data_IF_090762139446
#
_entry.id   IF_090762139446
#
_cell.length_a   1.000
_cell.length_b   1.000
_cell.length_c   1.000
_cell.angle_alpha   90.00
_cell.angle_beta   90.00
_cell.angle_gamma   90.00
#
_symmetry.space_group_name_H-M   'P 1'
#
loop_
_entity.id
_entity.type
_entity.pdbx_description
1 polymer ?
#
# COMPACT_ATOMS: atom_id res chain seq x y z
N UNK A 1 8.61 -46.86 -47.64
CA UNK A 1 9.26 -45.86 -47.42
C UNK A 1 9.31 -45.49 -45.98
N UNK A 2 9.15 -45.71 -44.76
CA UNK A 2 9.24 -44.82 -43.45
C UNK A 2 9.85 -43.74 -43.38
N UNK A 3 9.38 -42.49 -42.55
CA UNK A 3 9.87 -41.21 -42.46
C UNK A 3 10.53 -41.55 -41.58
N UNK A 4 11.71 -40.71 -40.63
CA UNK A 4 12.61 -41.06 -39.81
C UNK A 4 12.32 -40.50 -38.65
N UNK A 5 12.18 -40.90 -37.52
CA UNK A 5 11.91 -40.37 -35.99
C UNK A 5 12.72 -39.78 -35.47
N UNK A 6 12.70 -38.62 -35.90
CA UNK A 6 13.16 -37.32 -35.28
C UNK A 6 12.57 -37.10 -33.53
N UNK A 7 12.70 -37.92 -32.67
CA UNK A 7 12.79 -37.75 -31.43
C UNK A 7 13.46 -36.74 -30.94
N UNK A 8 12.88 -35.16 -31.06
CA UNK A 8 13.57 -33.88 -30.02
C UNK A 8 13.41 -34.91 -28.48
N UNK A 9 14.56 -34.81 -28.55
CA UNK A 9 14.81 -34.97 -26.80
C UNK A 9 14.69 -34.10 -25.81
N UNK A 10 13.40 -34.84 -25.36
CA UNK A 10 12.87 -33.07 -25.00
C UNK A 10 12.79 -33.30 -23.49
N UNK A 11 14.05 -34.05 -22.62
CA UNK A 11 14.82 -34.20 -21.76
C UNK A 11 16.24 -33.02 -21.98
N UNK A 12 16.82 -33.22 -22.63
CA UNK A 12 17.93 -32.20 -23.24
C UNK A 12 17.72 -31.14 -23.31
N UNK A 13 16.33 -30.70 -23.97
CA UNK A 13 15.64 -29.40 -23.95
C UNK A 13 15.62 -28.65 -22.57
N UNK A 14 14.76 -29.66 -21.43
CA UNK A 14 14.68 -29.17 -20.21
C UNK A 14 15.74 -29.32 -19.40
N UNK A 15 16.80 -29.64 -19.40
CA UNK A 15 18.25 -29.70 -19.03
C UNK A 15 19.13 -28.62 -19.19
N UNK A 16 18.97 -28.02 -21.11
CA UNK A 16 19.66 -26.92 -21.21
C UNK A 16 18.59 -25.67 -20.59
N UNK A 17 17.14 -25.72 -20.44
CA UNK A 17 16.63 -24.73 -19.39
C UNK A 17 16.98 -24.58 -17.91
N UNK A 18 17.26 -25.77 -17.66
CA UNK A 18 17.12 -25.38 -15.99
C UNK A 18 19.06 -24.94 -15.83
N UNK A 19 19.81 -25.06 -16.78
CA UNK A 19 21.29 -24.59 -16.68
C UNK A 19 21.28 -22.74 -16.95
N UNK A 20 19.98 -22.54 -17.70
CA UNK A 20 20.73 -21.37 -18.27
C UNK A 20 20.12 -20.51 -16.97
N UNK A 21 18.44 -20.39 -16.41
CA UNK A 21 17.99 -20.33 -15.11
C UNK A 21 19.16 -19.86 -14.28
N UNK A 22 19.72 -20.84 -13.62
CA UNK A 22 20.98 -20.82 -12.67
C UNK A 22 21.87 -19.92 -13.26
N UNK A 23 22.33 -19.76 -14.35
CA UNK A 23 23.54 -18.71 -14.70
C UNK A 23 23.12 -17.85 -14.70
N UNK A 24 21.69 -17.11 -14.77
CA UNK A 24 21.61 -15.81 -14.93
C UNK A 24 21.61 -15.41 -13.43
N UNK A 25 21.16 -16.36 -12.23
CA UNK A 25 21.65 -15.58 -10.64
C UNK A 25 22.67 -15.59 -10.75
N UNK A 26 23.75 -15.98 -11.09
CA UNK A 26 24.76 -16.23 -10.75
C UNK A 26 25.68 -15.10 -11.05
N UNK A 27 25.34 -14.20 -12.23
CA UNK A 27 26.36 -12.94 -12.80
C UNK A 27 25.75 -11.54 -12.49
N UNK A 28 24.86 -11.29 -10.81
CA UNK A 28 25.02 -10.13 -10.00
C UNK A 28 26.14 -9.62 -9.89
N UNK A 29 27.10 -9.52 -10.53
CA UNK A 29 28.11 -8.82 -9.77
C UNK A 29 28.27 -7.55 -10.12
N UNK A 30 27.45 -6.71 -8.88
CA UNK A 30 27.58 -5.17 -8.21
C UNK A 30 28.83 -4.51 -8.39
N UNK A 31 29.09 -3.77 -9.09
CA UNK A 31 30.27 -2.90 -9.06
C UNK A 31 30.24 -2.35 -8.01
N UNK A 32 31.40 -2.29 -7.59
CA UNK A 32 32.27 -1.86 -6.53
C UNK A 32 32.09 -0.13 -6.61
N UNK A 33 30.83 0.60 -5.92
CA UNK A 33 31.09 1.85 -6.00
C UNK A 33 32.08 2.55 -5.20
N UNK A 34 33.49 3.06 -6.33
CA UNK A 34 34.52 3.88 -5.43
C UNK A 34 34.01 5.01 -4.96
N UNK A 35 35.17 5.00 -3.55
CA UNK A 35 34.58 6.14 -2.68
C UNK A 35 34.35 7.47 -3.68
N UNK A 36 33.29 8.45 -3.26
CA UNK A 36 33.08 9.47 -3.52
C UNK A 36 34.13 10.50 -2.07
N UNK A 37 35.26 11.32 -3.14
CA UNK A 37 35.83 12.53 -2.04
C UNK A 37 34.87 13.45 -1.36
N UNK A 38 34.89 13.73 -0.21
CA UNK A 38 34.01 14.67 0.29
C UNK A 38 34.47 15.67 0.42
N UNK A 39 34.03 16.81 -0.75
CA UNK A 39 34.22 18.17 -1.24
C UNK A 39 33.26 19.17 0.21
N UNK A 40 34.40 20.00 0.40
CA UNK A 40 33.90 21.01 1.75
C UNK A 40 32.72 21.67 1.55
N UNK A 41 32.40 21.64 2.70
CA UNK A 41 30.81 22.67 2.51
C UNK A 41 30.76 23.85 2.18
N UNK A 42 29.93 24.62 1.18
CA UNK A 42 29.98 25.44 0.90
C UNK A 42 28.76 26.51 1.60
N UNK A 43 29.24 28.08 1.71
CA UNK A 43 28.13 28.28 2.16
C UNK A 43 27.07 28.64 2.10
N UNK A 44 25.76 28.81 3.05
CA UNK A 44 24.54 28.57 2.28
C UNK A 44 24.34 30.20 1.84
N UNK A 45 23.45 30.36 0.31
CA UNK A 45 23.49 31.60 0.19
C UNK A 45 21.46 32.57 0.84
N UNK A 46 22.13 32.81 1.32
CA UNK A 46 21.21 34.35 1.65
C UNK A 46 20.37 34.43 0.91
N UNK A 47 19.16 34.00 0.84
CA UNK A 47 17.87 34.73 -0.11
C UNK A 47 16.92 33.50 -0.89
N UNK A 48 16.91 32.52 -0.54
CA UNK A 48 15.61 31.84 -1.08
C UNK A 48 14.61 32.14 -0.50
N UNK A 49 13.62 33.39 -1.86
CA UNK A 49 12.08 33.52 -2.04
C UNK A 49 11.64 32.47 -1.67
N UNK A 50 10.45 31.89 -0.98
CA UNK A 50 9.99 30.90 -0.63
C UNK A 50 8.94 30.65 -1.63
N UNK A 51 9.13 29.37 -2.46
CA UNK A 51 8.70 28.80 -4.14
C UNK A 51 6.92 28.85 -3.27
N UNK A 52 6.08 29.34 -3.73
CA UNK A 52 4.61 29.57 -3.57
C UNK A 52 4.02 27.54 -4.03
N UNK A 53 3.65 27.12 -2.28
CA UNK A 53 3.48 25.96 -2.64
C UNK A 53 2.79 25.21 -3.50
N UNK A 54 2.80 24.11 -3.78
CA UNK A 54 2.28 23.25 -4.82
C UNK A 54 0.48 23.39 -4.12
N UNK A 55 -0.34 23.33 -5.03
CA UNK A 55 -2.19 23.20 -4.65
C UNK A 55 -2.30 21.43 -3.65
N UNK A 56 -2.40 21.36 -2.40
CA UNK A 56 -2.31 20.19 -2.12
C UNK A 56 -3.59 19.56 -2.67
N UNK A 57 -3.10 18.57 -3.49
CA UNK A 57 -4.71 17.67 -3.79
C UNK A 57 -5.76 17.45 -2.59
N UNK A 58 -6.82 17.96 -2.90
CA UNK A 58 -7.77 17.87 -2.01
C UNK A 58 -8.43 15.83 -2.55
N UNK A 59 -8.69 14.90 -1.67
CA UNK A 59 -9.35 13.66 -1.63
C UNK A 59 -10.33 13.94 -2.44
N UNK A 60 -10.63 14.15 -3.67
CA UNK A 60 -11.79 13.42 -4.64
C UNK A 60 -11.97 12.76 -4.57
N UNK A 61 -12.92 12.16 -3.83
CA UNK A 61 -14.51 12.04 -4.82
C UNK A 61 -15.60 12.55 -4.06
N UNK A 62 -16.45 13.52 -4.46
CA UNK A 62 -17.84 13.28 -4.23
C UNK A 62 -18.30 14.46 -5.36
N UNK A 63 -18.43 14.13 -6.72
CA UNK A 63 -20.00 13.74 -7.30
C UNK A 63 -20.26 12.20 -7.59
N UNK A 64 -20.34 11.20 -7.20
CA UNK A 64 -21.28 10.20 -7.45
C UNK A 64 -22.58 10.74 -9.06
N UNK A 65 -22.39 9.62 -10.25
CA UNK A 65 -22.81 9.66 -11.06
C UNK A 65 -24.93 9.16 -10.38
N UNK A 66 -25.80 10.28 -10.78
CA UNK A 66 -27.03 9.77 -10.30
C UNK A 66 -27.20 8.25 -10.17
N UNK A 67 -27.98 8.02 -8.76
CA UNK A 67 -28.45 6.81 -8.18
C UNK A 67 -29.47 6.46 -9.29
N UNK A 68 -29.32 4.86 -9.48
CA UNK A 68 -29.89 3.97 -10.42
C UNK A 68 -31.23 3.80 -9.41
N UNK A 69 -31.84 3.41 -10.30
CA UNK A 69 -33.46 3.36 -9.26
C UNK A 69 -33.20 2.13 -8.24
N UNK A 70 -32.32 1.36 -8.59
CA UNK A 70 -32.20 -0.02 -7.76
C UNK A 70 -31.45 0.27 -6.07
N UNK A 71 -30.31 1.15 -6.68
CA UNK A 71 -29.70 2.25 -5.48
C UNK A 71 -30.49 2.97 -4.42
N UNK A 72 -31.55 3.57 -5.38
CA UNK A 72 -32.66 4.35 -4.44
C UNK A 72 -33.54 3.51 -4.04
N UNK A 73 -34.10 2.24 -4.33
CA UNK A 73 -35.03 1.31 -4.01
C UNK A 73 -33.95 0.83 -2.61
N UNK A 74 -32.89 0.03 -2.81
CA UNK A 74 -32.40 -0.29 -2.07
C UNK A 74 -31.78 0.59 -0.32
N UNK A 75 -31.44 1.79 -0.85
CA UNK A 75 -31.31 2.86 0.04
C UNK A 75 -32.91 3.37 0.94
N UNK A 76 -33.83 3.02 0.21
CA UNK A 76 -34.92 3.18 1.14
C UNK A 76 -35.15 2.00 2.02
N UNK A 77 -35.11 0.87 1.46
CA UNK A 77 -35.05 -0.04 2.71
C UNK A 77 -34.05 -0.13 3.64
N UNK A 78 -32.79 -0.10 3.79
CA UNK A 78 -32.17 -0.12 4.87
C UNK A 78 -32.44 1.30 5.55
N UNK A 79 -32.82 2.75 4.83
CA UNK A 79 -32.99 3.67 6.15
C UNK A 79 -34.48 3.27 6.87
N UNK A 80 -35.40 2.45 6.42
CA UNK A 80 -36.64 2.22 6.94
C UNK A 80 -36.20 0.85 7.79
N UNK A 81 -35.32 0.10 7.93
CA UNK A 81 -34.67 -1.41 8.98
C UNK A 81 -33.77 0.24 9.58
N UNK A 82 -32.99 1.28 9.65
CA UNK A 82 -32.14 2.04 10.57
C UNK A 82 -33.28 2.48 11.03
N UNK A 83 -34.11 3.16 10.58
CA UNK A 83 -34.91 3.95 11.42
C UNK A 83 -35.99 2.67 12.63
N UNK A 84 -36.00 1.41 12.18
CA UNK A 84 -36.98 0.53 13.29
C UNK A 84 -35.91 0.39 14.08
N UNK A 85 -34.53 0.23 13.49
CA UNK A 85 -33.30 -0.11 14.78
C UNK A 85 -33.30 1.30 16.02
N UNK A 86 -33.22 1.95 15.43
CA UNK A 86 -33.04 3.25 16.09
C UNK A 86 -34.43 3.26 17.09
N UNK A 87 -35.68 3.44 16.71
CA UNK A 87 -36.89 3.72 17.39
C UNK A 87 -37.11 2.06 18.64
N UNK A 88 -36.17 1.32 18.30
CA UNK A 88 -36.06 -0.14 19.62
C UNK A 88 -34.93 -0.05 20.15
N UNK A 89 -33.91 0.82 19.86
CA UNK A 89 -32.94 1.10 20.87
C UNK A 89 -31.73 0.53 19.92
N UNK A 90 -31.65 -0.20 19.56
CA UNK A 90 -30.44 -1.06 18.39
C UNK A 90 -30.00 -0.07 17.97
N UNK A 91 -29.25 0.73 18.46
CA UNK A 91 -28.43 2.13 18.13
C UNK A 91 -27.14 1.84 16.63
N UNK A 92 -26.83 0.76 17.13
CA UNK A 92 -25.40 -0.02 16.81
C UNK A 92 -25.90 -0.67 15.74
N UNK A 93 -27.41 -1.27 15.34
CA UNK A 93 -27.69 -1.60 14.02
C UNK A 93 -27.97 -0.61 13.32
N UNK A 94 -28.86 0.07 13.91
CA UNK A 94 -29.26 1.76 13.32
C UNK A 94 -28.32 2.35 12.37
N UNK A 95 -26.98 2.23 13.27
CA UNK A 95 -25.70 3.27 12.12
C UNK A 95 -25.51 1.93 11.04
N UNK A 96 -25.22 0.73 11.28
CA UNK A 96 -24.92 -0.11 10.04
C UNK A 96 -25.91 0.22 9.19
N UNK A 97 -27.21 0.21 9.27
CA UNK A 97 -28.35 0.60 7.99
C UNK A 97 -28.30 2.02 7.58
N UNK A 98 -27.90 2.82 8.42
CA UNK A 98 -28.02 4.04 8.12
C UNK A 98 -26.88 4.34 6.87
N UNK A 99 -26.05 3.89 7.56
CA UNK A 99 -24.19 4.03 6.81
C UNK A 99 -24.52 3.31 5.67
N UNK A 100 -24.97 2.25 5.12
CA UNK A 100 -25.28 1.31 4.18
C UNK A 100 -25.94 1.93 3.21
N UNK A 101 -27.48 2.63 4.02
CA UNK A 101 -28.68 3.97 3.00
C UNK A 101 -28.01 4.49 2.38
N UNK A 102 -26.89 5.62 3.41
CA UNK A 102 -26.04 6.65 2.55
C UNK A 102 -25.21 5.90 1.76
N UNK A 103 -24.28 5.14 1.72
CA UNK A 103 -23.46 5.20 0.82
C UNK A 103 -24.16 4.56 -0.69
N UNK A 104 -25.67 3.88 -0.39
CA UNK A 104 -26.16 3.90 -1.18
C UNK A 104 -26.52 4.79 -2.19
N UNK A 105 -27.20 5.91 -1.25
CA UNK A 105 -27.91 7.49 -2.25
C UNK A 105 -27.18 8.20 -0.56
N UNK A 106 -26.46 9.19 -0.99
CA UNK A 106 -26.09 10.19 -0.60
C UNK A 106 -27.10 11.54 -0.08
N UNK A 107 -27.57 11.33 0.68
CA UNK A 107 -29.13 12.59 1.05
C UNK A 107 -28.85 13.00 2.44
N UNK A 108 -29.40 13.97 2.65
CA UNK A 108 -29.47 14.96 3.75
C UNK A 108 -30.32 14.26 4.79
N UNK A 109 -31.36 13.56 4.45
CA UNK A 109 -32.10 13.09 5.57
C UNK A 109 -31.51 11.43 6.33
N UNK A 110 -30.28 11.02 5.35
CA UNK A 110 -29.69 10.02 5.78
C UNK A 110 -28.91 10.68 6.36
N UNK A 111 -27.99 11.08 5.44
CA UNK A 111 -27.31 11.98 7.07
C UNK A 111 -27.43 12.40 8.35
N UNK A 112 -28.05 13.01 8.86
CA UNK A 112 -28.97 13.56 10.07
C UNK A 112 -29.50 12.14 10.79
N UNK A 113 -30.03 11.25 10.21
CA UNK A 113 -30.82 10.20 10.43
C UNK A 113 -29.10 9.19 11.22
N UNK A 114 -28.40 8.98 10.40
CA UNK A 114 -26.93 8.72 10.71
C UNK A 114 -26.00 9.09 11.54
N UNK A 115 -26.06 10.36 11.81
CA UNK A 115 -25.23 11.24 12.80
C UNK A 115 -25.89 11.11 13.90
N UNK A 116 -27.41 11.21 14.01
CA UNK A 116 -28.64 11.12 15.48
C UNK A 116 -28.14 9.43 15.71
N UNK A 117 -27.88 8.76 15.14
CA UNK A 117 -27.67 7.43 15.70
C UNK A 117 -26.43 7.13 16.32
N UNK A 118 -25.21 7.76 15.44
CA UNK A 118 -23.76 7.58 16.11
C UNK A 118 -24.11 8.42 17.52
N UNK A 119 -24.83 9.75 17.75
CA UNK A 119 -24.83 10.59 18.80
C UNK A 119 -25.46 9.87 19.50
N UNK A 120 -26.43 9.11 20.09
CA UNK A 120 -27.27 8.05 20.50
C UNK A 120 -26.35 6.73 21.05
N UNK A 121 -25.21 6.67 20.23
CA UNK A 121 -24.56 5.82 20.85
C UNK A 121 -23.24 5.56 21.73
N UNK A 122 -23.08 6.96 21.63
CA UNK A 122 -22.09 7.47 22.34
C UNK A 122 -20.90 7.96 21.76
N UNK A 123 -20.90 7.76 20.15
CA UNK A 123 -20.17 7.79 19.34
C UNK A 123 -19.97 9.18 18.24
N UNK A 124 -19.67 10.49 19.25
CA UNK A 124 -19.98 12.08 19.26
C UNK A 124 -19.08 12.63 18.08
N UNK A 125 -17.42 12.35 18.17
CA UNK A 125 -16.54 12.07 17.24
C UNK A 125 -17.41 11.91 15.64
N UNK A 126 -17.64 10.74 15.58
CA UNK A 126 -18.08 9.75 14.26
C UNK A 126 -19.61 11.06 13.75
N UNK A 127 -20.24 11.09 14.46
CA UNK A 127 -21.29 11.75 14.21
C UNK A 127 -20.86 13.35 13.82
N UNK A 128 -20.25 14.05 14.50
CA UNK A 128 -19.34 15.18 13.60
C UNK A 128 -18.47 14.96 12.21
N UNK A 129 -17.80 14.10 12.47
CA UNK A 129 -17.52 13.31 11.03
C UNK A 129 -18.35 13.30 9.61
N UNK A 130 -19.15 12.38 9.81
CA UNK A 130 -20.38 12.47 9.45
C UNK A 130 -20.93 14.09 8.69
N UNK A 131 -21.02 15.17 9.24
CA UNK A 131 -21.83 16.03 9.03
C UNK A 131 -20.59 16.59 7.76
N UNK A 132 -19.32 16.90 7.92
CA UNK A 132 -18.06 17.50 7.33
C UNK A 132 -18.15 16.78 6.10
N UNK A 133 -18.32 14.79 6.46
CA UNK A 133 -17.68 14.76 4.65
C UNK A 133 -19.45 14.95 3.83
N UNK A 134 -20.44 15.02 5.04
CA UNK A 134 -22.05 15.42 4.00
C UNK A 134 -21.68 16.65 3.31
N UNK A 135 -21.10 17.67 3.97
CA UNK A 135 -21.38 18.63 3.33
C UNK A 135 -19.96 18.78 1.98
N UNK A 136 -18.59 18.38 2.34
CA UNK A 136 -17.81 18.20 1.47
C UNK A 136 -18.39 17.28 0.22
N UNK A 137 -19.36 16.43 -0.09
CA UNK A 137 -19.89 15.80 -0.76
C UNK A 137 -21.44 16.06 -1.49
N UNK A 138 -21.13 17.88 -1.02
CA UNK A 138 -22.55 18.77 -1.81
C UNK A 138 -23.74 18.81 -1.26
N UNK A 139 -23.86 18.16 0.27
CA UNK A 139 -24.74 18.54 0.98
C UNK A 139 -25.13 19.73 1.60
N UNK A 140 -26.56 19.82 1.98
CA UNK A 140 -26.74 21.15 3.09
C UNK A 140 -26.26 21.20 4.40
N UNK A 141 -25.94 22.01 4.55
CA UNK A 141 -25.11 22.90 6.02
C UNK A 141 -26.57 23.43 6.72
N UNK A 142 -27.78 23.51 5.84
CA UNK A 142 -28.61 23.91 6.58
C UNK A 142 -29.70 22.79 7.65
N UNK A 143 -29.38 21.66 6.23
CA UNK A 143 -30.49 20.20 6.55
C UNK A 143 -29.55 19.91 7.91
N UNK A 144 -28.12 19.88 8.11
CA UNK A 144 -27.22 19.57 9.44
C UNK A 144 -27.38 20.26 10.46
N UNK A 145 -27.53 21.79 10.51
CA UNK A 145 -27.02 22.81 11.30
C UNK A 145 -28.17 22.42 13.21
N UNK A 146 -29.46 21.75 13.18
CA UNK A 146 -29.76 21.57 14.14
C UNK A 146 -29.48 20.13 14.84
N UNK A 147 -29.05 19.05 13.86
CA UNK A 147 -28.24 18.21 14.86
C UNK A 147 -27.26 18.52 15.28
N UNK A 148 -26.02 19.20 14.12
CA UNK A 148 -24.81 19.41 14.82
C UNK A 148 -24.73 20.48 16.18
N UNK A 149 -25.70 21.34 16.21
CA UNK A 149 -26.12 22.24 16.99
C UNK A 149 -26.85 21.32 18.30
N UNK A 150 -27.41 20.22 17.99
CA UNK A 150 -27.54 19.31 18.85
C UNK A 150 -26.23 18.66 19.58
N UNK A 151 -25.65 18.31 18.70
CA UNK A 151 -24.44 17.18 19.27
C UNK A 151 -23.59 18.52 20.34
N UNK A 152 -23.34 19.62 19.36
CA UNK A 152 -22.18 20.41 20.12
C UNK A 152 -22.76 20.59 21.91
N UNK A 153 -24.50 20.56 22.12
CA UNK A 153 -24.61 21.28 23.15
C UNK A 153 -24.96 20.06 24.19
N UNK A 154 -24.43 18.74 23.68
CA UNK A 154 -25.08 17.44 24.59
C UNK A 154 -23.09 16.91 24.64
N UNK A 155 -22.04 17.50 24.46
CA UNK A 155 -20.56 17.32 24.20
C UNK A 155 -19.81 18.16 24.82
N UNK A 156 -18.46 17.75 25.19
CA UNK A 156 -17.69 18.58 26.18
C UNK A 156 -16.44 18.62 24.64
N UNK A 157 -16.23 19.39 24.13
CA UNK A 157 -14.93 19.86 23.88
C UNK A 157 -13.65 19.86 24.12
N UNK A 158 -12.47 18.80 24.09
CA UNK A 158 -11.40 18.62 24.19
C UNK A 158 -9.91 19.25 23.53
N UNK A 159 -9.17 19.74 23.60
CA UNK A 159 -8.49 20.13 23.07
C UNK A 159 -7.14 19.55 23.60
N UNK A 160 -6.23 18.42 23.27
CA UNK A 160 -4.91 18.02 23.55
C UNK A 160 -4.15 19.01 22.63
N UNK A 161 -3.40 19.37 23.79
CA UNK A 161 -1.94 19.95 23.62
C UNK A 161 -0.64 19.15 24.26
N UNK A 162 0.50 18.82 23.39
CA UNK A 162 1.56 18.43 23.68
C UNK A 162 2.45 19.27 24.35
N UNK A 163 2.83 19.22 25.10
CA UNK A 163 4.10 20.03 25.62
C UNK A 163 5.75 18.96 25.48
N UNK A 164 6.45 19.64 25.09
CA UNK A 164 7.49 18.79 24.98
C UNK A 164 8.26 19.16 23.24
N UNK A 165 9.80 18.57 23.39
CA UNK A 165 9.98 18.35 22.24
C UNK A 165 9.22 17.46 20.56
N UNK A 166 9.23 17.49 19.62
CA UNK A 166 8.21 17.83 19.17
C UNK A 166 8.49 15.84 18.73
N UNK A 167 7.34 15.53 19.75
CA UNK A 167 7.15 13.90 20.05
C UNK A 167 5.88 13.43 18.50
N UNK A 168 6.83 12.80 17.84
CA UNK A 168 5.88 11.68 17.27
C UNK A 168 5.61 11.04 17.30
N UNK A 169 3.58 10.64 17.20
CA UNK A 169 3.37 9.42 18.51
C UNK A 169 2.00 9.42 17.82
N UNK A 170 1.48 8.58 18.52
CA UNK A 170 -0.48 8.58 18.86
C UNK A 170 -0.69 8.82 19.98
N UNK A 171 -2.02 10.05 19.63
CA UNK A 171 -2.71 10.52 20.50
C UNK A 171 -3.91 9.16 20.68
N UNK A 172 -4.32 8.33 21.65
CA UNK A 172 -5.46 7.97 21.75
C UNK A 172 -5.93 8.44 23.48
N UNK A 173 -7.89 8.44 23.19
CA UNK A 173 -8.90 8.83 23.48
C UNK A 173 -9.51 7.57 23.68
N UNK A 174 -9.95 7.30 25.22
CA UNK A 174 -10.50 5.97 25.70
C UNK A 174 -10.09 4.95 24.79
N UNK A 175 -8.42 5.13 24.74
CA UNK A 175 -7.59 3.67 23.93
C UNK A 175 -7.81 3.28 22.73
N UNK A 176 -8.69 4.92 21.86
CA UNK A 176 -8.95 4.89 20.03
C UNK A 176 -8.20 5.92 19.83
N UNK A 177 -7.82 5.61 18.63
CA UNK A 177 -6.42 6.62 18.18
C UNK A 177 -7.10 8.02 17.90
N UNK A 178 -6.76 8.87 17.92
CA UNK A 178 -7.37 10.05 17.15
C UNK A 178 -5.81 10.78 16.63
N UNK A 179 -6.86 11.21 15.38
CA UNK A 179 -5.66 12.02 14.48
C UNK A 179 -5.23 13.41 14.94
N UNK A 180 -3.91 13.93 14.84
CA UNK A 180 -3.05 15.18 15.96
C UNK A 180 -3.82 16.36 15.30
N UNK A 181 -3.79 16.48 13.75
CA UNK A 181 -4.69 18.03 13.90
C UNK A 181 -6.03 18.23 14.41
N UNK A 182 -6.61 17.11 14.66
CA UNK A 182 -8.35 17.00 15.00
C UNK A 182 -7.68 17.22 16.33
N UNK A 183 -7.08 16.33 16.98
CA UNK A 183 -7.08 16.99 18.63
C UNK A 183 -6.40 18.39 18.66
N UNK A 184 -5.98 18.92 18.18
CA UNK A 184 -5.88 20.53 18.26
C UNK A 184 -7.01 21.25 18.00
N UNK A 185 -7.84 20.99 16.96
CA UNK A 185 -9.12 21.58 16.40
C UNK A 185 -10.26 21.01 17.61
N UNK A 186 -10.16 20.34 18.60
CA UNK A 186 -11.16 20.30 19.68
C UNK A 186 -11.98 19.13 19.29
N UNK A 187 -11.45 17.50 20.16
CA UNK A 187 -11.92 16.57 20.37
C UNK A 187 -13.82 16.58 20.73
N UNK A 188 -14.80 16.15 20.09
CA UNK A 188 -16.18 16.74 20.43
C UNK A 188 -15.72 14.84 21.46
N UNK A 189 -16.28 15.04 22.96
CA UNK A 189 -16.40 13.49 23.82
C UNK A 189 -17.83 14.07 24.77
N UNK A 190 -18.58 12.54 24.84
CA UNK A 190 -19.66 12.72 25.65
C UNK A 190 -19.24 13.24 27.19
N UNK A 191 -20.44 13.61 28.18
CA UNK A 191 -19.93 14.19 29.60
C UNK A 191 -19.12 12.85 30.14
N UNK A 192 -18.39 12.91 31.30
CA UNK A 192 -17.68 11.61 32.20
C UNK A 192 -16.73 11.92 32.09
N UNK A 193 -16.02 10.62 32.76
CA UNK A 193 -14.41 10.67 32.92
C UNK A 193 -13.73 9.92 31.15
N UNK A 194 -12.59 10.04 31.09
CA UNK A 194 -12.28 10.47 29.67
C UNK A 194 -10.86 10.19 29.86
N UNK A 195 -10.03 9.11 29.50
CA UNK A 195 -8.68 8.81 29.43
C UNK A 195 -7.92 9.33 28.46
N UNK A 196 -7.14 10.28 28.27
CA UNK A 196 -5.79 10.36 27.32
C UNK A 196 -4.68 10.23 27.57
N UNK A 197 -4.16 9.58 26.76
CA UNK A 197 -2.43 8.76 26.55
C UNK A 197 -2.14 9.25 25.35
N UNK A 198 -0.55 9.91 25.12
CA UNK A 198 0.29 9.82 24.33
C UNK A 198 1.05 9.01 24.84
N UNK A 199 1.13 8.43 23.37
CA UNK A 199 1.93 6.60 23.09
C UNK A 199 3.52 7.29 22.17
N UNK A 200 4.91 7.61 22.33
CA UNK A 200 5.97 8.00 21.44
C UNK A 200 5.79 6.62 21.04
N UNK A 201 6.71 6.52 19.45
CA UNK A 201 7.66 5.39 18.80
C UNK A 201 8.36 4.58 19.67
N UNK A 202 9.00 5.88 20.81
CA UNK A 202 10.06 4.70 21.71
C UNK A 202 9.61 4.12 22.91
N UNK A 203 8.10 4.07 22.72
CA UNK A 203 7.43 3.36 23.52
C UNK A 203 6.85 4.26 25.14
N UNK A 204 7.66 5.09 25.21
CA UNK A 204 7.23 6.00 26.47
C UNK A 204 5.79 6.49 26.20
N UNK A 205 5.14 6.91 27.20
CA UNK A 205 3.90 7.29 27.24
C UNK A 205 3.67 8.25 28.21
N UNK A 206 2.47 9.10 27.85
CA UNK A 206 1.78 10.09 29.18
C UNK A 206 0.50 10.27 28.89
N UNK A 207 -0.31 10.00 30.70
CA UNK A 207 -1.50 9.44 30.33
C UNK A 207 -2.52 10.44 31.86
N UNK A 208 -3.59 11.00 30.66
CA UNK A 208 -4.45 11.76 32.04
C UNK A 208 -5.72 11.78 32.08
N UNK A 209 -6.39 11.38 33.20
CA UNK A 209 -7.34 11.38 33.33
C UNK A 209 -8.39 12.59 33.16
N UNK A 210 -9.52 13.06 32.32
CA UNK A 210 -9.97 14.03 32.53
C UNK A 210 -11.95 13.72 32.92
N UNK A 211 -12.14 14.75 33.55
CA UNK A 211 -13.64 14.77 33.84
C UNK A 211 -14.58 15.79 33.17
N UNK A 212 -15.15 15.71 32.36
CA UNK A 212 -16.08 16.85 31.30
C UNK A 212 -17.45 16.55 31.73
N UNK A 213 -17.85 18.06 32.10
CA UNK A 213 -19.47 18.40 31.97
C UNK A 213 -19.65 18.76 30.42
N UNK A 214 -21.32 18.60 30.19
CA UNK A 214 -21.84 18.89 28.75
C UNK A 214 -21.80 20.56 29.15
N UNK A 215 -20.84 20.90 27.20
CA UNK A 215 -20.62 22.12 27.13
C UNK A 215 -19.32 22.38 27.59
N UNK A 216 -18.38 21.93 28.21
CA UNK A 216 -17.20 21.91 28.68
C UNK A 216 -16.29 22.22 27.48
N UNK A 217 -15.01 23.31 27.98
CA UNK A 217 -13.78 23.59 26.49
C UNK A 217 -12.95 23.35 27.64
N UNK A 218 -12.12 22.15 27.41
CA UNK A 218 -11.02 21.57 28.48
C UNK A 218 -9.65 21.50 27.39
N UNK A 219 -8.39 21.85 27.64
CA UNK A 219 -7.26 22.51 27.07
C UNK A 219 -5.99 20.98 27.78
N UNK A 220 -5.69 19.95 27.18
CA UNK A 220 -5.76 19.26 27.98
C UNK A 220 -3.91 18.87 27.87
N UNK A 221 -2.81 19.63 28.53
CA UNK A 221 -1.50 19.58 28.59
C UNK A 221 -0.75 18.00 28.79
N UNK A 222 -0.37 17.26 27.73
CA UNK A 222 0.52 16.06 27.93
C UNK A 222 1.96 16.31 28.14
N UNK A 223 2.52 16.55 28.71
CA UNK A 223 4.14 16.61 28.74
C UNK A 223 4.27 15.51 28.30
N UNK A 224 4.90 15.66 27.06
CA UNK A 224 6.01 14.33 26.55
C UNK A 224 7.00 13.79 27.71
N UNK A 225 7.02 12.68 27.99
CA UNK A 225 8.64 12.41 28.69
C UNK A 225 9.52 12.36 27.71
N UNK A 226 10.63 13.73 28.84
CA UNK A 226 12.34 13.48 27.88
C UNK A 226 12.34 12.35 27.80
N UNK A 227 12.83 12.36 26.42
CA UNK A 227 13.61 11.10 25.69
C UNK A 227 15.06 10.84 26.62
N UNK A 228 14.75 9.84 27.07
CA UNK A 228 16.03 9.53 28.04
C UNK A 228 17.22 9.18 27.07
N UNK A 229 18.00 10.24 27.54
CA UNK A 229 18.95 9.99 26.28
C UNK A 229 19.86 8.41 26.93
N UNK A 230 19.98 8.08 25.66
CA UNK A 230 20.80 6.41 25.78
C UNK A 230 21.99 6.59 26.64
N UNK A 231 21.45 5.86 27.87
CA UNK A 231 22.76 5.71 29.02
C UNK A 231 23.52 5.19 28.53
N UNK A 232 24.57 6.16 28.74
CA UNK A 232 26.34 6.04 28.12
C UNK A 232 26.44 4.50 28.94
N UNK A 233 26.94 3.73 27.95
CA UNK A 233 26.79 2.03 28.49
C UNK A 233 28.29 2.11 28.97
N UNK A 234 28.34 2.22 30.40
CA UNK A 234 29.32 1.97 31.31
C UNK A 234 30.00 0.63 31.63
N UNK A 235 30.22 -0.19 30.46
CA UNK A 235 31.19 -1.13 30.67
C UNK A 235 31.44 -1.59 29.26
N UNK A 236 32.43 -1.15 28.12
CA UNK A 236 32.85 -2.21 27.04
C UNK A 236 33.33 -3.27 27.14
N UNK A 237 32.65 -4.19 26.11
CA UNK A 237 31.77 -3.63 24.86
C UNK A 237 30.49 -3.52 25.10
N UNK A 238 29.75 -2.71 24.72
CA UNK A 238 28.45 -2.49 24.61
C UNK A 238 28.09 -2.70 23.09
N UNK A 239 27.89 -4.06 22.61
CA UNK A 239 28.33 -4.44 21.17
C UNK A 239 26.28 -5.46 21.47
N UNK A 240 25.67 -4.08 21.86
CA UNK A 240 24.40 -4.07 21.47
C UNK A 240 24.55 -3.61 19.66
N UNK A 241 24.84 -4.49 19.03
CA UNK A 241 24.64 -3.81 17.70
C UNK A 241 23.58 -2.72 17.48
N UNK A 242 24.18 -1.18 17.05
CA UNK A 242 23.31 -0.47 16.90
C UNK A 242 22.30 -1.11 15.89
N UNK A 243 21.02 -0.49 16.47
CA UNK A 243 19.69 -1.47 15.56
C UNK A 243 19.89 -0.69 14.15
N UNK A 244 20.02 -2.32 13.34
CA UNK A 244 20.56 -2.32 12.09
C UNK A 244 19.66 -1.32 11.37
N UNK A 245 21.06 -0.58 10.77
CA UNK A 245 20.31 0.66 9.88
C UNK A 245 19.47 -0.08 8.83
N UNK A 246 18.25 0.95 9.07
CA UNK A 246 17.16 1.14 8.21
C UNK A 246 17.40 0.79 7.16
N UNK A 247 18.54 1.06 6.35
CA UNK A 247 19.41 1.17 5.25
C UNK A 247 19.76 -0.18 4.66
N UNK A 248 20.29 -1.06 5.38
CA UNK A 248 20.46 -2.61 5.21
C UNK A 248 19.57 -3.64 5.15
N UNK A 249 18.36 -2.96 4.55
CA UNK A 249 17.21 -4.33 4.65
C UNK A 249 17.34 -5.07 3.53
N UNK A 250 17.69 -5.76 3.21
CA UNK A 250 17.00 -7.15 2.12
C UNK A 250 16.19 -7.45 1.91
N UNK A 251 14.76 -7.29 1.59
CA UNK A 251 13.38 -7.42 1.74
C UNK A 251 13.01 -8.90 0.97
N UNK A 252 12.46 -9.82 1.04
CA UNK A 252 11.53 -10.54 -0.07
C UNK A 252 10.15 -10.38 -0.72
N UNK A 253 10.10 -10.09 -0.84
CA UNK A 253 8.28 -9.97 -1.65
C UNK A 253 7.61 -11.23 -2.43
N UNK A 254 6.84 -11.40 -1.99
CA UNK A 254 5.36 -12.24 -2.68
C UNK A 254 4.70 -11.74 -2.82
N UNK A 255 3.97 -11.83 -4.49
CA UNK A 255 3.09 -11.20 -4.98
C UNK A 255 2.20 -11.78 -5.99
N UNK A 256 1.01 -11.62 -5.99
CA UNK A 256 -0.27 -12.13 -6.62
C UNK A 256 -0.53 -11.38 -8.25
N UNK A 257 -0.30 -11.41 -9.19
CA UNK A 257 -0.62 -10.23 -10.51
C UNK A 257 -2.09 -11.06 -10.49
N UNK A 258 -2.75 -10.39 -10.49
CA UNK A 258 -4.67 -10.63 -10.56
C UNK A 258 -4.65 -10.44 -12.08
N UNK A 259 -6.34 -11.04 -12.65
CA UNK A 259 -6.79 -10.62 -14.18
C UNK A 259 -5.98 -8.99 -14.34
N UNK A 260 -5.09 -9.38 -15.18
CA UNK A 260 -4.87 -8.06 -16.46
C UNK A 260 -5.08 -8.60 -17.93
N UNK A 261 -5.38 -7.37 -18.46
CA UNK A 261 -5.40 -6.96 -19.95
C UNK A 261 -3.93 -6.80 -20.49
N UNK A 262 -3.50 -8.09 -21.34
CA UNK A 262 -2.61 -7.75 -22.19
C UNK A 262 -3.04 -7.80 -24.40
N UNK A 263 -2.00 -6.75 -24.72
CA UNK A 263 -2.41 -5.80 -26.22
C UNK A 263 -0.81 -6.93 -26.61
N UNK A 264 -1.11 -7.81 -27.59
CA UNK A 264 -0.87 -8.64 -28.34
C UNK A 264 -0.60 -7.64 -29.81
N UNK A 265 0.64 -7.67 -30.40
CA UNK A 265 0.66 -6.87 -31.89
C UNK A 265 0.31 -7.88 -32.73
N UNK A 266 -0.12 -8.88 -33.02
CA UNK A 266 -0.37 -9.92 -33.71
C UNK A 266 -1.47 -9.37 -34.97
N UNK A 267 -1.80 -9.90 -36.10
CA UNK A 267 -2.34 -9.24 -37.22
C UNK A 267 -3.85 -9.21 -36.69
N UNK A 268 -3.87 -9.79 -35.61
CA UNK A 268 -5.39 -9.62 -34.91
C UNK A 268 -4.94 -9.23 -33.68
N UNK A 269 -5.32 -7.39 -33.11
CA UNK A 269 -5.31 -7.17 -31.64
C UNK A 269 -6.19 -8.23 -30.96
N UNK A 270 -5.65 -9.06 -29.98
CA UNK A 270 -6.51 -9.82 -29.14
C UNK A 270 -6.11 -9.25 -27.83
N UNK A 271 -7.40 -9.07 -26.84
CA UNK A 271 -7.03 -9.00 -25.35
C UNK A 271 -6.97 -9.96 -24.91
N UNK A 272 -5.65 -10.60 -24.13
CA UNK A 272 -5.33 -11.63 -23.46
C UNK A 272 -5.95 -11.31 -22.04
N UNK A 273 -6.67 -12.06 -21.55
CA UNK A 273 -6.78 -12.11 -19.49
C UNK A 273 -5.29 -13.16 -18.96
N UNK A 274 -4.54 -12.69 -18.16
CA UNK A 274 -3.80 -13.13 -17.32
C UNK A 274 -3.80 -12.67 -15.72
N UNK A 275 -3.16 -13.53 -15.09
CA UNK A 275 -3.10 -13.88 -13.79
C UNK A 275 -1.59 -14.75 -13.52
N UNK A 276 -0.98 -14.54 -12.33
CA UNK A 276 0.18 -14.59 -12.52
C UNK A 276 0.86 -14.72 -10.79
N UNK A 277 1.99 -15.47 -10.44
CA UNK A 277 2.87 -14.78 -9.19
C UNK A 277 4.00 -14.26 -9.21
N UNK A 278 4.66 -13.49 -8.23
CA UNK A 278 6.05 -12.66 -8.34
C UNK A 278 6.69 -12.90 -7.29
N UNK A 279 7.94 -13.46 -6.97
CA UNK A 279 8.92 -13.38 -6.38
C UNK A 279 10.14 -11.99 -6.23
N UNK A 280 9.94 -11.14 -5.22
CA UNK A 280 11.08 -10.29 -5.89
C UNK A 280 11.67 -10.25 -4.27
N UNK A 281 13.25 -9.81 -4.67
CA UNK A 281 14.05 -9.58 -3.65
C UNK A 281 14.31 -7.95 -4.17
N UNK A 282 14.00 -7.22 -3.14
CA UNK A 282 14.53 -5.85 -2.53
C UNK A 282 15.85 -5.39 -1.76
N UNK A 283 16.52 -4.79 -2.52
CA UNK A 283 17.80 -4.07 -1.69
C UNK A 283 18.01 -2.93 -1.95
N UNK A 284 18.15 -1.97 -0.45
CA UNK A 284 18.45 -0.78 -0.55
C UNK A 284 19.42 -0.38 -1.27
N UNK A 285 19.67 1.04 -1.76
CA UNK A 285 20.88 1.27 -3.12
C UNK A 285 21.51 2.79 -2.43
N UNK A 286 20.74 3.94 -1.76
CA UNK A 286 21.04 4.92 -1.28
C UNK A 286 20.03 5.77 -0.80
N UNK A 287 20.20 6.31 -0.16
CA UNK A 287 19.27 7.68 0.89
C UNK A 287 19.64 8.77 0.01
N UNK A 288 18.36 9.49 -0.27
CA UNK A 288 18.20 10.75 -0.33
C UNK A 288 18.37 11.74 0.65
N UNK A 289 18.72 13.16 0.20
CA UNK A 289 17.75 14.10 1.83
C UNK A 289 16.44 13.77 2.43
N UNK A 290 16.63 12.84 3.40
CA UNK A 290 15.52 12.68 4.28
C UNK A 290 14.95 11.16 4.23
N UNK A 291 13.47 11.22 3.96
CA UNK A 291 13.31 9.86 3.75
C UNK A 291 13.06 9.20 2.42
N UNK A 292 13.74 9.75 1.91
CA UNK A 292 14.18 9.51 0.60
C UNK A 292 15.12 8.58 0.32
N UNK A 293 14.44 7.74 -0.68
CA UNK A 293 15.00 6.25 -0.87
C UNK A 293 15.16 5.92 -2.33
N UNK A 294 16.23 5.25 -2.84
CA UNK A 294 16.21 4.54 -3.58
C UNK A 294 16.53 2.86 -3.49
N UNK A 295 15.72 2.21 -4.02
CA UNK A 295 15.64 0.62 -4.17
C UNK A 295 15.71 0.33 -5.41
N UNK A 296 16.47 -1.15 -5.40
CA UNK A 296 16.77 -2.11 -6.75
C UNK A 296 16.10 -3.10 -6.19
N UNK A 297 15.30 -3.68 -7.20
CA UNK A 297 14.33 -4.50 -7.23
C UNK A 297 14.13 -5.77 -8.16
N UNK A 298 15.16 -7.24 -8.02
CA UNK A 298 15.15 -8.04 -8.58
C UNK A 298 13.60 -9.42 -7.96
N UNK A 299 13.42 -9.36 -9.64
CA UNK A 299 12.50 -10.61 -9.16
C UNK A 299 12.22 -11.63 -10.35
N UNK A 300 11.80 -12.79 -9.67
CA UNK A 300 11.23 -13.81 -11.19
C UNK A 300 9.60 -13.58 -11.34
N UNK A 301 9.11 -14.25 -12.07
CA UNK A 301 7.81 -13.90 -11.84
C UNK A 301 6.97 -14.95 -13.22
N UNK A 302 5.77 -15.72 -13.15
CA UNK A 302 5.65 -16.18 -14.25
C UNK A 302 3.86 -15.56 -14.18
N UNK A 303 3.31 -16.01 -15.51
CA UNK A 303 1.92 -15.38 -15.46
C UNK A 303 1.58 -16.22 -16.57
N UNK A 304 0.12 -16.34 -16.55
CA UNK A 304 -0.74 -17.12 -17.73
C UNK A 304 -1.43 -15.79 -18.35
N UNK A 305 -1.74 -16.06 -19.62
CA UNK A 305 -2.03 -15.15 -20.76
C UNK A 305 -3.16 -16.10 -21.14
N UNK A 306 -4.50 -15.84 -21.32
CA UNK A 306 -5.13 -16.61 -22.37
C UNK A 306 -6.53 -15.83 -23.12
N UNK A 307 -6.88 -16.60 -24.42
CA UNK A 307 -8.36 -16.46 -24.68
C UNK A 307 -9.19 -17.58 -25.31
N UNK A 308 -10.03 -17.58 -25.56
CA UNK A 308 -10.75 -18.85 -26.27
C UNK A 308 -9.96 -19.59 -27.04
N UNK A 309 -8.97 -19.42 -27.90
CA UNK A 309 -8.05 -19.90 -29.31
C UNK A 309 -6.32 -19.77 -28.79
N UNK A 310 -5.82 -19.00 -28.03
CA UNK A 310 -5.02 -19.08 -27.52
C UNK A 310 -4.34 -19.17 -25.88
N UNK A 311 -2.99 -19.65 -25.53
CA UNK A 311 -2.77 -19.89 -23.95
C UNK A 311 -1.56 -19.90 -23.87
N UNK A 312 -1.05 -18.74 -23.44
CA UNK A 312 0.60 -18.79 -23.33
C UNK A 312 0.64 -18.26 -21.85
N UNK A 313 2.01 -19.44 -21.31
CA UNK A 313 2.10 -19.18 -20.21
C UNK A 313 3.60 -18.40 -20.56
N UNK A 314 3.88 -17.25 -19.79
CA UNK A 314 4.96 -16.42 -19.07
C UNK A 314 5.88 -16.68 -18.41
N UNK A 315 7.39 -17.09 -17.91
CA UNK A 315 8.37 -16.64 -16.82
C UNK A 315 9.02 -16.12 -17.41
N UNK A 316 9.58 -15.28 -16.60
CA UNK A 316 10.65 -14.25 -16.89
C UNK A 316 11.46 -13.34 -15.26
N UNK A 317 12.17 -12.69 -15.66
CA UNK A 317 12.68 -12.10 -14.44
C UNK A 317 12.57 -10.34 -14.88
N UNK A 318 12.74 -9.88 -13.84
CA UNK A 318 13.04 -8.30 -13.87
C UNK A 318 13.80 -7.83 -12.78
N UNK A 319 14.67 -6.48 -13.50
CA UNK A 319 15.42 -5.88 -12.40
C UNK A 319 14.83 -3.95 -12.52
N UNK A 320 14.98 -3.77 -11.81
CA UNK A 320 14.10 -2.66 -11.49
C UNK A 320 15.05 -1.52 -10.45
N UNK A 321 14.91 -0.08 -10.87
CA UNK A 321 15.48 0.88 -9.73
C UNK A 321 14.00 1.40 -9.80
N UNK A 322 14.02 1.60 -8.12
CA UNK A 322 12.56 2.34 -7.57
C UNK A 322 12.85 3.83 -6.53
N UNK A 323 12.26 4.75 -7.53
CA UNK A 323 12.59 5.93 -6.10
C UNK A 323 11.65 6.18 -5.80
N UNK A 324 11.86 5.99 -4.13
CA UNK A 324 10.24 6.22 -3.22
C UNK A 324 10.71 7.51 -2.14
N UNK A 325 9.94 8.22 -2.70
CA UNK A 325 10.05 9.59 -1.92
C UNK A 325 8.71 9.09 -0.64
N UNK A 326 9.80 9.15 0.59
CA UNK A 326 8.90 8.72 2.08
C UNK A 326 8.39 7.13 1.64
N UNK A 327 7.65 6.70 2.40
CA UNK A 327 7.42 5.48 3.44
C UNK A 327 6.48 4.82 2.55
N UNK A 328 5.28 5.74 1.26
CA UNK A 328 4.38 5.28 1.15
C UNK A 328 4.11 5.52 -0.35
N UNK A 329 5.10 6.07 -0.92
CA UNK A 329 4.97 5.97 -2.44
C UNK A 329 6.43 6.05 -2.94
N UNK A 330 5.93 5.47 -4.25
CA UNK A 330 7.61 5.35 -5.62
C UNK A 330 6.77 5.11 -6.94
N UNK A 331 8.20 5.38 -7.88
CA UNK A 331 7.74 5.46 -8.72
C UNK A 331 9.20 4.88 -9.41
N UNK A 332 9.58 3.57 -10.49
CA UNK A 332 10.40 2.90 -10.59
C UNK A 332 10.73 2.74 -12.67
N UNK A 333 11.50 2.39 -13.01
CA UNK A 333 12.00 1.77 -14.29
C UNK A 333 12.76 0.73 -14.29
N UNK A 334 12.68 -0.33 -14.75
CA UNK A 334 13.65 -1.19 -15.14
C UNK A 334 13.68 -1.83 -16.96
N UNK A 335 14.02 -3.34 -16.46
CA UNK A 335 13.96 -3.84 -17.50
C UNK A 335 13.17 -5.19 -17.24
N UNK A 336 12.71 -6.58 -18.51
CA UNK A 336 12.05 -7.42 -18.11
C UNK A 336 13.66 -8.33 -19.22
N UNK A 337 13.22 -9.84 -18.68
CA UNK A 337 13.76 -11.35 -19.80
C UNK A 337 12.91 -11.94 -19.62
N UNK A 338 12.56 -12.72 -20.59
CA UNK A 338 12.28 -14.20 -20.10
C UNK A 338 11.36 -14.98 -21.79
N UNK A 339 10.88 -15.85 -21.37
CA UNK A 339 10.11 -16.57 -22.30
C UNK A 339 8.62 -16.83 -22.26
N UNK A 340 8.45 -17.09 -23.85
CA UNK A 340 6.84 -17.41 -23.71
C UNK A 340 6.69 -18.74 -24.41
N UNK A 341 5.80 -19.34 -23.63
CA UNK A 341 5.43 -20.48 -23.91
C UNK A 341 3.64 -20.61 -24.43
N UNK A 342 3.93 -21.46 -25.57
CA UNK A 342 2.54 -21.72 -26.12
C UNK A 342 1.67 -22.90 -25.33
N UNK A 343 0.60 -23.31 -24.53
CA UNK A 343 0.14 -24.49 -23.68
C UNK A 343 -0.62 -25.37 -24.54
N UNK A 344 -1.04 -24.68 -25.78
CA UNK A 344 -1.46 -25.19 -26.74
C UNK A 344 -1.07 -26.26 -27.25
N UNK A 345 -1.59 -27.79 -27.14
CA UNK A 345 -0.50 -28.94 -27.85
C UNK A 345 -1.24 -28.96 -29.35
N UNK A 346 -2.25 -28.53 -30.05
CA UNK A 346 -2.41 -28.41 -31.74
C UNK A 346 -1.94 -27.74 -32.47
N UNK A 347 -0.79 -26.75 -32.12
CA UNK A 347 0.03 -26.51 -32.90
C UNK A 347 0.12 -25.86 -33.47
N UNK A 348 -0.92 -24.88 -33.66
CA UNK A 348 -1.51 -23.91 -34.60
C UNK A 348 -1.03 -22.21 -34.91
N UNK A 349 -0.12 -22.05 -33.53
CA UNK A 349 0.49 -20.65 -33.27
C UNK A 349 2.30 -20.71 -33.15
N UNK A 350 3.01 -21.23 -34.42
CA UNK A 350 4.09 -21.70 -34.24
C UNK A 350 5.00 -20.65 -34.08
N UNK A 351 3.94 -18.88 -34.06
CA UNK A 351 4.98 -17.80 -33.57
C UNK A 351 5.38 -17.30 -32.23
N UNK A 352 4.45 -17.77 -31.64
CA UNK A 352 4.60 -18.10 -29.92
C UNK A 352 5.88 -18.97 -29.07
N UNK A 353 6.02 -19.84 -29.79
CA UNK A 353 6.41 -20.91 -29.35
C UNK A 353 8.03 -20.78 -28.82
N UNK A 354 8.34 -20.16 -27.10
CA UNK A 354 9.73 -20.34 -27.01
C UNK A 354 10.55 -19.43 -27.12
N UNK A 355 9.08 -18.21 -27.81
CA UNK A 355 10.31 -17.17 -28.05
C UNK A 355 10.73 -16.38 -26.86
N UNK A 356 12.35 -15.85 -26.94
CA UNK A 356 12.79 -15.21 -25.81
C UNK A 356 11.41 -13.14 -26.10
N UNK A 357 11.58 -12.68 -24.78
CA UNK A 357 11.08 -11.87 -24.39
C UNK A 357 12.38 -10.27 -24.00
N UNK A 358 11.81 -9.77 -24.27
CA UNK A 358 12.86 -8.90 -23.57
C UNK A 358 12.13 -7.23 -23.62
N UNK A 359 12.23 -6.18 -22.60
CA UNK A 359 11.73 -5.01 -22.63
C UNK A 359 11.72 -4.48 -21.57
N UNK A 360 11.84 -2.86 -21.64
CA UNK A 360 11.57 -2.13 -20.54
C UNK A 360 9.96 -2.67 -19.67
N UNK A 361 10.29 -2.21 -18.29
CA UNK A 361 9.29 -2.14 -17.06
C UNK A 361 9.21 -0.82 -16.68
N UNK A 362 7.83 -0.07 -16.74
CA UNK A 362 7.87 0.73 -16.25
C UNK A 362 7.11 0.85 -14.85
N UNK A 363 7.35 1.20 -13.86
CA UNK A 363 6.03 1.59 -12.47
C UNK A 363 6.02 2.76 -12.01
N UNK A 364 4.65 3.38 -12.88
CA UNK A 364 4.35 4.52 -12.73
C UNK A 364 3.82 4.70 -11.09
N UNK A 365 3.37 3.80 -10.70
CA UNK A 365 3.00 4.03 -9.17
C UNK A 365 3.28 2.83 -8.17
N UNK A 366 3.52 2.85 -7.31
CA UNK A 366 4.18 2.05 -5.95
C UNK A 366 3.62 2.66 -4.82
N UNK A 367 2.78 1.77 -4.12
CA UNK A 367 2.16 2.33 -3.01
C UNK A 367 2.72 0.94 -1.44
N UNK A 368 2.77 1.87 -0.63
CA UNK A 368 2.84 1.12 0.41
C UNK A 368 2.14 1.18 1.88
N UNK A 369 1.87 0.13 2.62
CA UNK A 369 0.55 0.62 3.61
C UNK A 369 1.19 -0.77 4.25
N UNK A 370 1.76 -0.26 5.43
CA UNK A 370 2.68 -1.44 6.30
C UNK A 370 3.15 -3.10 6.01
N UNK A 371 2.11 -3.74 5.68
CA UNK A 371 2.87 -5.32 5.01
C UNK A 371 1.90 -5.22 3.52
N UNK A 372 1.33 -4.51 3.48
CA UNK A 372 0.62 -4.46 2.02
C UNK A 372 1.33 -3.13 1.06
N UNK A 373 1.87 -3.88 -0.09
CA UNK A 373 1.93 -3.07 -1.15
C UNK A 373 1.44 -3.56 -2.07
N UNK A 374 1.03 -2.05 -3.43
CA UNK A 374 0.53 -2.59 -4.41
C UNK A 374 0.99 -1.69 -5.65
N UNK A 375 1.63 -3.04 -6.89
CA UNK A 375 2.29 -1.88 -7.62
C UNK A 375 1.66 -1.68 -9.16
N UNK A 376 1.46 -0.77 -10.07
CA UNK A 376 1.31 -0.51 -11.29
C UNK A 376 1.94 -0.71 -11.99
N UNK A 377 2.54 -2.26 -12.47
CA UNK A 377 3.27 -2.51 -13.90
C UNK A 377 3.07 -2.00 -15.44
N UNK A 378 3.93 -1.55 -16.33
CA UNK A 378 3.65 -1.39 -17.39
C UNK A 378 5.20 -1.88 -18.36
N UNK A 379 4.72 -3.07 -18.11
CA UNK A 379 5.79 -4.15 -19.42
C UNK A 379 5.65 -4.12 -20.88
N UNK A 380 6.72 -3.58 -21.76
CA UNK A 380 6.98 -3.51 -23.09
C UNK A 380 7.23 -4.39 -23.14
N UNK A 381 7.32 -5.55 -23.68
CA UNK A 381 8.24 -6.64 -24.37
C UNK A 381 8.22 -6.62 -25.57
N UNK A 382 9.46 -6.27 -25.71
CA UNK A 382 9.64 -7.32 -27.37
C UNK A 382 10.19 -8.61 -27.44
N UNK A 383 9.61 -9.11 -28.77
CA UNK A 383 10.22 -10.26 -28.85
C UNK A 383 10.59 -10.92 -30.44
N UNK A 384 11.73 -11.49 -30.33
CA UNK A 384 11.77 -12.22 -31.83
C UNK A 384 11.09 -13.17 -32.12
N UNK A 385 10.76 -12.64 -34.03
CA UNK A 385 9.63 -13.26 -34.56
C UNK A 385 9.74 -13.50 -36.00
N UNK A 386 9.78 -14.88 -36.25
CA UNK A 386 10.01 -14.98 -37.31
C UNK A 386 9.08 -15.28 -38.59
N UNK A 387 9.21 -14.21 -39.38
CA UNK A 387 8.05 -14.28 -40.73
C UNK A 387 9.25 -14.30 -41.53
N UNK A 388 8.57 -15.67 -42.81
CA UNK A 388 9.23 -16.11 -43.69
C UNK A 388 10.76 -16.16 -43.45
N UNK A 389 11.19 -16.63 -42.68
CA UNK A 389 12.24 -17.01 -42.12
C UNK A 389 13.15 -16.15 -42.03
N UNK A 390 13.02 -14.45 -41.90
CA UNK A 390 13.36 -13.52 -41.19
C UNK A 390 12.96 -13.09 -39.66
N UNK A 391 13.95 -13.51 -39.18
CA UNK A 391 14.01 -12.61 -37.61
C UNK A 391 13.68 -11.13 -37.40
N UNK A 392 12.58 -11.33 -37.22
CA UNK A 392 12.61 -9.29 -36.70
C UNK A 392 11.69 -9.24 -35.40
N UNK A 393 12.74 -8.30 -34.63
CA UNK A 393 12.49 -7.89 -33.19
C UNK A 393 11.62 -7.02 -33.27
N UNK A 394 10.24 -7.28 -32.93
CA UNK A 394 8.93 -6.11 -32.85
C UNK A 394 8.46 -6.40 -31.30
N UNK A 395 7.96 -5.18 -30.92
CA UNK A 395 7.13 -5.23 -29.97
C UNK A 395 5.75 -6.13 -29.82
N UNK A 396 5.45 -6.97 -29.12
CA UNK A 396 4.67 -8.18 -29.11
C UNK A 396 3.68 -8.16 -28.06
N UNK A 397 4.09 -7.70 -26.71
CA UNK A 397 3.12 -7.57 -25.95
C UNK A 397 3.28 -6.32 -24.95
N UNK A 398 2.16 -5.71 -24.79
CA UNK A 398 1.72 -4.73 -23.83
C UNK A 398 0.93 -5.03 -22.68
N UNK A 399 1.32 -5.38 -21.35
CA UNK A 399 0.64 -6.20 -20.59
C UNK A 399 0.82 -5.05 -19.43
N UNK A 400 -0.21 -4.29 -18.85
CA UNK A 400 -0.19 -3.21 -18.01
C UNK A 400 -0.95 -4.10 -16.64
N UNK A 401 -0.14 -4.07 -15.65
CA UNK A 401 -0.87 -4.93 -14.65
C UNK A 401 -0.39 -4.11 -13.03
N UNK A 402 -1.70 -4.54 -12.50
CA UNK A 402 -1.31 -4.41 -10.79
C UNK A 402 -0.34 -5.95 -10.12
N UNK A 403 0.51 -5.81 -9.43
CA UNK A 403 1.21 -6.36 -8.87
C UNK A 403 0.32 -6.10 -7.18
N UNK A 404 0.06 -7.23 -6.46
CA UNK A 404 -0.46 -7.14 -5.29
C UNK A 404 0.32 -7.98 -4.49
N UNK A 405 0.80 -7.03 -3.26
CA UNK A 405 2.11 -8.10 -2.50
C UNK A 405 1.76 -8.24 -1.15
N UNK A 406 2.72 -9.11 -0.55
CA UNK A 406 2.59 -9.02 1.05
C UNK A 406 3.80 -9.41 0.92
N UNK A 407 4.05 -8.50 2.45
CA UNK A 407 5.32 -7.93 2.84
C UNK A 407 5.97 -8.46 3.75
N UNK A 408 7.05 -9.54 3.86
CA UNK A 408 7.92 -10.48 4.62
C UNK A 408 9.25 -9.35 4.86
N UNK A 409 9.36 -9.16 5.93
CA UNK A 409 11.15 -8.45 6.03
C UNK A 409 11.56 -10.56 6.62
N UNK A 410 12.70 -11.08 5.75
CA UNK A 410 13.18 -12.47 5.85
C UNK A 410 14.56 -12.31 6.43
N UNK A 411 14.91 -11.20 6.18
CA UNK A 411 16.77 -11.25 6.93
C UNK A 411 16.85 -9.93 7.37
N UNK A 412 16.63 -9.25 8.79
CA UNK A 412 16.95 -8.12 9.14
C UNK A 412 18.71 -8.55 9.30
N UNK A 413 19.45 -7.90 8.60
CA UNK A 413 21.21 -8.46 9.04
C UNK A 413 21.54 -8.08 10.37
N UNK A 414 20.74 -8.37 11.27
CA UNK A 414 21.13 -8.26 12.42
C UNK A 414 22.13 -9.52 13.09
N UNK A 415 23.60 -10.07 12.69
CA UNK A 415 24.32 -10.73 12.77
C UNK A 415 23.57 -12.55 12.47
N UNK A 416 24.83 -12.68 11.41
CA UNK A 416 24.45 -14.07 11.28
C UNK A 416 24.93 -15.27 12.72
N UNK A 417 23.58 -15.39 13.32
CA UNK A 417 23.41 -16.66 13.85
C UNK A 417 22.40 -17.64 12.94
N UNK A 418 22.72 -18.23 12.39
CA UNK A 418 21.97 -19.40 11.52
C UNK A 418 21.49 -20.34 12.92
N UNK A 419 20.18 -19.80 12.77
CA UNK A 419 19.23 -20.67 14.08
C UNK A 419 19.25 -22.27 13.21
N UNK A 420 19.75 -22.88 14.19
CA UNK A 420 20.24 -24.68 13.95
C UNK A 420 18.72 -25.06 14.66
N UNK A 421 18.05 -26.09 14.06
CA UNK A 421 16.97 -26.82 14.39
C UNK A 421 16.89 -27.15 15.75
N UNK A 422 16.63 -26.98 17.13
CA UNK A 422 16.24 -27.73 18.25
C UNK A 422 16.91 -29.07 18.20
N UNK A 423 17.90 -29.89 18.73
CA UNK A 423 17.67 -30.91 18.92
C UNK A 423 16.73 -31.82 19.18
N UNK A 424 16.36 -32.55 18.16
CA UNK A 424 15.20 -33.36 18.98
C UNK A 424 15.40 -33.98 19.99
N UNK A 425 14.94 -34.03 21.36
CA UNK A 425 15.73 -34.78 22.37
C UNK A 425 15.01 -36.30 22.24
N UNK A 426 15.50 -36.96 21.87
CA UNK A 426 15.69 -38.83 22.17
C UNK A 426 14.94 -38.79 23.40
N UNK A 427 13.50 -39.42 23.41
CA UNK A 427 13.09 -40.23 24.43
C UNK A 427 13.50 -41.29 24.56
N UNK A 428 14.12 -41.88 25.52
CA UNK A 428 14.24 -42.97 26.35
C UNK A 428 13.06 -44.06 26.94
#
# INVERSE_FOLDING_TARGET
MPLPDDCVDRAAILRRRAALIASALSGLGLPSIASAQEEPPAEPPAGAEEAPAAPSERPAECPQPEPSPDAKSMAKVLFAEGTERFESGDFAGAVRAFEESYRAVPHDKIAVAWMRALFKSGAHEAAAEVSIKHILCGGSLEALRETMSEIESKSARVVVAIVGPAATGTILVDNRPVDWNRSKQGLLVPEGSHSISFRTVSGTHADKQIQVALGDRVTVELVAPPEVPPQPCLSPPCLSPPPPDEKDRVRLEASIIPPFPAITTSETVGALGGAGGRLAIEAFVAAGSGQDAIWFEGDVFSAYLGSDTDRVAIVGTAAELQFRPGDHFGFGAGFSAGYLFDVNEEGRNEFLRASVFCGPVFVPLHLRFDHFEMEVRVPVWLSNVVDGGIETFRPSIVAPHISISFVGTVVSRAGYEIATAPPTSARR
#
